data_IF_292287683694
#
_entry.id   IF_292287683694
#
_cell.length_a   1.000
_cell.length_b   1.000
_cell.length_c   1.000
_cell.angle_alpha   90.00
_cell.angle_beta   90.00
_cell.angle_gamma   90.00
#
_symmetry.space_group_name_H-M   'P 1'
#
loop_
_entity.id
_entity.type
_entity.pdbx_description
1 polymer ?
#
# COMPACT_ATOMS: atom_id res chain seq x y z
N UNK A 1 10.76 -19.43 -0.49
CA UNK A 1 9.58 -19.35 0.84
C UNK A 1 8.82 -18.59 0.45
N UNK A 2 7.56 -19.36 0.44
CA UNK A 2 5.64 -19.13 0.35
C UNK A 2 5.81 -17.66 1.08
N UNK A 3 5.89 -16.67 1.46
CA UNK A 3 5.40 -15.61 2.14
C UNK A 3 3.95 -15.77 2.50
N UNK A 4 2.89 -16.64 3.43
CA UNK A 4 2.18 -16.42 3.18
C UNK A 4 1.39 -15.35 3.53
N UNK A 5 0.28 -14.56 2.46
CA UNK A 5 -0.16 -13.51 2.57
C UNK A 5 -1.39 -13.19 3.85
N UNK A 6 -1.48 -12.53 4.47
CA UNK A 6 -2.58 -12.19 5.36
C UNK A 6 -3.71 -12.43 4.64
N UNK A 7 -4.82 -13.04 5.54
CA UNK A 7 -6.46 -12.72 5.16
C UNK A 7 -6.90 -11.30 5.32
N UNK A 8 -6.45 -10.85 6.43
CA UNK A 8 -6.65 -9.24 6.20
C UNK A 8 -5.95 -8.57 5.74
N UNK A 9 -6.44 -7.55 5.03
CA UNK A 9 -5.47 -6.88 4.44
C UNK A 9 -5.06 -5.44 5.09
N UNK A 10 -3.63 -5.46 4.60
CA UNK A 10 -2.27 -4.45 5.63
C UNK A 10 -3.19 -3.23 5.72
N UNK A 11 -3.53 -2.46 4.43
CA UNK A 11 -4.23 -1.35 4.55
C UNK A 11 -5.41 -1.12 5.23
N UNK A 12 -6.31 -2.07 5.97
CA UNK A 12 -6.94 -2.20 6.57
C UNK A 12 -8.31 -1.67 6.20
N UNK A 13 -8.49 -1.76 4.76
CA UNK A 13 -9.46 -1.16 4.31
C UNK A 13 -9.69 0.54 4.38
N UNK A 14 -8.61 1.15 4.44
CA UNK A 14 -8.89 3.03 4.88
C UNK A 14 -8.76 3.65 3.99
N UNK A 15 -9.93 4.62 3.71
CA UNK A 15 -11.16 5.21 2.77
C UNK A 15 -10.95 6.54 3.77
N UNK A 16 -10.91 7.58 2.99
CA UNK A 16 -11.54 9.17 3.56
C UNK A 16 -12.67 9.25 4.59
N UNK A 17 -13.66 8.20 4.11
CA UNK A 17 -14.83 7.96 4.47
C UNK A 17 -15.22 7.02 5.80
N UNK A 18 -13.95 6.08 6.02
CA UNK A 18 -14.16 4.99 6.73
C UNK A 18 -13.02 5.36 8.22
N UNK A 19 -12.02 6.65 7.50
CA UNK A 19 -11.03 6.28 8.77
C UNK A 19 -10.35 5.48 9.72
N UNK A 20 -10.51 4.30 9.41
CA UNK A 20 -10.06 2.60 9.72
C UNK A 20 -11.32 2.06 10.62
N UNK A 21 -12.32 2.46 10.64
CA UNK A 21 -13.69 2.08 11.09
C UNK A 21 -14.62 1.20 10.55
N UNK A 22 -14.57 -0.06 10.62
CA UNK A 22 -14.62 -1.40 10.21
C UNK A 22 -13.95 -2.13 9.99
N UNK A 23 -14.20 -4.06 9.95
CA UNK A 23 -13.34 -5.09 9.70
C UNK A 23 -12.57 -4.66 8.29
N UNK A 24 -11.61 -5.25 8.40
CA UNK A 24 -9.92 -5.21 7.35
C UNK A 24 -10.75 -6.34 6.27
N UNK A 25 -10.81 -5.94 4.97
CA UNK A 25 -11.24 -6.50 3.72
C UNK A 25 -10.31 -7.84 3.63
N UNK A 26 -10.87 -8.61 2.90
CA UNK A 26 -9.73 -9.66 2.64
C UNK A 26 -8.77 -9.28 1.58
N UNK A 27 -7.54 -9.82 2.18
CA UNK A 27 -6.36 -8.80 0.93
C UNK A 27 -6.24 -9.10 -0.40
N UNK A 28 -6.92 -10.83 -0.71
CA UNK A 28 -7.12 -11.19 -1.71
C UNK A 28 -7.98 -10.36 -2.91
N UNK A 29 -9.06 -9.38 -2.27
CA UNK A 29 -10.13 -8.74 -2.78
C UNK A 29 -9.78 -7.85 -2.66
N UNK A 30 -8.92 -7.21 -1.70
CA UNK A 30 -8.34 -6.10 -1.90
C UNK A 30 -6.77 -4.96 -2.30
N UNK A 31 -5.67 -5.28 -1.69
CA UNK A 31 -4.63 -5.19 -2.31
C UNK A 31 -3.97 -5.94 -2.80
N UNK A 32 -4.34 -7.69 -2.60
CA UNK A 32 -3.73 -8.59 -3.27
C UNK A 32 -4.01 -8.81 -4.86
N UNK A 33 -5.18 -7.94 -5.18
CA UNK A 33 -5.35 -8.17 -6.99
C UNK A 33 -4.65 -7.24 -7.23
N UNK A 34 -3.84 -6.56 -7.07
CA UNK A 34 -2.93 -5.22 -7.55
C UNK A 34 -1.51 -5.97 -7.57
N UNK A 35 -0.82 -6.26 -6.02
CA UNK A 35 0.76 -6.83 -5.60
C UNK A 35 0.70 -8.45 -6.36
N UNK A 36 -0.19 -9.10 -6.15
CA UNK A 36 -0.03 -10.67 -6.80
C UNK A 36 -0.80 -11.17 -8.19
N UNK A 37 -2.15 -10.01 -7.87
CA UNK A 37 -3.18 -10.65 -9.44
C UNK A 37 -2.35 -9.68 -10.44
N UNK A 38 -1.52 -8.15 -10.50
CA UNK A 38 -0.67 -7.94 -11.73
C UNK A 38 -1.82 -7.05 -12.43
N UNK A 39 -3.26 -6.65 -11.40
CA UNK A 39 -4.18 -5.35 -11.94
C UNK A 39 -3.46 -4.26 -11.44
N UNK A 40 -4.19 -3.10 -12.73
CA UNK A 40 -2.95 -1.95 -12.46
C UNK A 40 -4.18 -1.40 -11.30
N UNK A 41 -3.52 -0.46 -10.23
CA UNK A 41 -4.69 0.39 -9.18
C UNK A 41 -5.34 1.41 -10.22
N UNK A 42 -6.30 1.65 -10.35
CA UNK A 42 -7.41 2.68 -11.00
C UNK A 42 -7.17 4.08 -10.82
N UNK A 43 -7.19 3.74 -9.52
CA UNK A 43 -6.91 5.37 -8.33
C UNK A 43 -5.69 5.65 -7.53
N UNK A 44 -5.43 6.89 -7.34
CA UNK A 44 -4.19 7.17 -6.46
C UNK A 44 -4.30 6.43 -5.25
N UNK A 45 -6.16 6.46 -4.39
CA UNK A 45 -6.21 5.96 -3.62
C UNK A 45 -5.50 4.59 -3.05
N UNK A 46 -6.08 3.43 -4.21
CA UNK A 46 -5.94 2.13 -4.58
C UNK A 46 -4.04 2.05 -4.60
N UNK A 47 -3.66 3.00 -5.38
CA UNK A 47 -2.15 2.69 -5.35
C UNK A 47 -1.51 2.81 -3.92
N UNK A 48 -2.19 3.91 -3.27
CA UNK A 48 -1.71 4.31 -2.26
C UNK A 48 -1.99 3.06 -1.34
N UNK A 49 -2.92 2.70 -0.82
CA UNK A 49 -3.07 1.62 0.09
C UNK A 49 -2.55 0.11 -0.23
N UNK A 50 -1.88 -0.03 -1.95
CA UNK A 50 -1.52 -1.33 -2.15
C UNK A 50 0.06 -1.16 -2.28
N UNK A 51 0.92 0.33 -2.04
CA UNK A 51 1.91 0.57 -1.80
C UNK A 51 2.46 0.65 -0.54
N UNK A 52 1.83 1.02 0.79
CA UNK A 52 1.63 0.59 1.81
C UNK A 52 1.70 -0.88 1.49
N UNK A 53 0.49 -1.78 1.41
CA UNK A 53 0.31 -3.32 2.17
C UNK A 53 1.58 -3.77 1.34
N UNK A 54 2.08 -3.40 0.29
CA UNK A 54 3.48 -3.91 -0.02
C UNK A 54 4.48 -3.75 0.81
N UNK A 55 4.68 -2.06 1.46
CA UNK A 55 6.06 -2.30 2.70
C UNK A 55 5.65 -3.03 3.65
N UNK A 56 4.34 -2.94 4.27
CA UNK A 56 4.30 -4.62 4.94
C UNK A 56 4.54 -5.56 4.93
N UNK A 57 4.63 -6.04 2.99
CA UNK A 57 4.55 -7.50 2.77
C UNK A 57 5.69 -7.40 2.41
N UNK A 58 6.81 -6.34 2.15
CA UNK A 58 7.80 -6.46 1.63
C UNK A 58 8.21 -6.88 0.06
N UNK A 59 6.74 -6.54 -0.60
CA UNK A 59 6.84 -6.58 -2.52
C UNK A 59 7.56 -5.77 -2.40
N UNK A 60 8.83 -5.51 -2.82
CA UNK A 60 9.57 -4.62 -3.38
C UNK A 60 9.72 -4.68 -4.54
N UNK A 61 9.37 -5.92 -5.40
CA UNK A 61 9.11 -6.00 -7.02
C UNK A 61 8.07 -4.55 -7.08
N UNK A 62 6.53 -5.25 -6.43
CA UNK A 62 5.67 -4.04 -6.80
C UNK A 62 6.16 -2.66 -6.61
N UNK A 63 6.85 -1.96 -5.71
CA UNK A 63 6.86 -0.72 -5.17
C UNK A 63 7.76 -0.38 -6.12
N UNK A 64 8.48 -1.19 -6.45
CA UNK A 64 9.21 -0.60 -8.00
C UNK A 64 8.63 0.03 -9.53
N UNK A 65 7.84 -1.43 -9.49
CA UNK A 65 7.08 -1.23 -10.65
C UNK A 65 5.67 0.08 -10.75
N UNK A 66 5.28 0.35 -9.32
CA UNK A 66 4.46 1.32 -8.76
C UNK A 66 5.01 3.01 -8.29
N UNK A 67 6.36 2.93 -8.70
CA UNK A 67 7.29 4.34 -8.43
C UNK A 67 7.77 4.79 -9.80
N UNK A 68 7.06 6.29 -9.56
CA UNK A 68 8.13 6.90 -10.71
C UNK A 68 9.58 6.64 -10.78
N UNK A 69 9.73 6.12 -12.24
CA UNK A 69 11.01 5.75 -12.65
C UNK A 69 12.17 7.05 -12.49
N UNK A 70 11.81 7.98 -12.37
CA UNK A 70 13.20 9.09 -12.20
C UNK A 70 13.15 9.51 -10.74
N UNK A 71 12.32 8.92 -9.86
CA UNK A 71 12.05 9.41 -8.68
C UNK A 71 12.17 7.92 -7.25
N UNK A 72 12.77 6.85 -8.28
CA UNK A 72 12.42 5.77 -7.86
C UNK A 72 14.14 5.34 -6.73
N UNK A 73 14.02 5.26 -5.55
CA UNK A 73 15.47 4.86 -4.61
C UNK A 73 16.18 3.66 -5.76
N UNK A 74 17.59 3.73 -5.97
CA UNK A 74 18.11 2.32 -6.54
C UNK A 74 18.19 0.88 -5.80
N UNK A 75 18.42 1.62 -4.14
CA UNK A 75 18.79 0.64 -3.22
C UNK A 75 17.04 0.27 -2.16
N UNK A 76 16.45 0.94 -3.15
CA UNK A 76 14.65 0.71 -2.44
C UNK A 76 14.80 -1.09 -2.14
N UNK A 77 14.56 -1.19 -0.95
CA UNK A 77 14.42 -2.45 -0.25
C UNK A 77 13.41 -2.41 1.00
N UNK A 78 12.43 -3.00 0.74
CA UNK A 78 11.30 -3.36 1.33
C UNK A 78 11.21 -4.25 3.07
N UNK A 79 12.16 -5.50 2.98
CA UNK A 79 12.50 -6.45 3.47
C UNK A 79 12.04 -6.81 4.96
N UNK A 80 11.23 -6.96 5.37
CA UNK A 80 10.14 -6.63 6.75
C UNK A 80 11.10 -7.28 8.03
N UNK A 81 12.02 -8.52 7.28
CA UNK A 81 12.69 -8.95 8.20
C UNK A 81 14.43 -8.07 8.76
N UNK A 82 14.41 -6.95 7.44
CA UNK A 82 15.48 -6.63 7.63
C UNK A 82 16.16 -5.65 9.56
N UNK A 83 16.94 -5.92 10.30
CA UNK A 83 17.63 -5.17 11.36
C UNK A 83 16.81 -4.02 11.67
N UNK A 84 16.48 -2.97 10.66
CA UNK A 84 16.20 -1.94 10.97
C UNK A 84 14.83 -1.55 9.83
N UNK A 85 14.39 -2.72 10.00
CA UNK A 85 12.96 -2.63 9.14
C UNK A 85 11.87 -2.44 10.05
N UNK A 86 10.74 -0.84 9.75
CA UNK A 86 9.93 -0.50 10.48
C UNK A 86 8.91 -1.84 10.65
N UNK A 87 8.48 -1.21 11.86
CA UNK A 87 7.05 -2.61 11.96
C UNK A 87 5.85 -1.30 12.24
N UNK A 88 4.94 -1.41 11.04
CA UNK A 88 4.45 -0.74 10.28
C UNK A 88 2.94 -1.27 11.36
N UNK A 89 2.34 -0.22 12.08
CA UNK A 89 0.99 -0.33 12.79
C UNK A 89 -0.26 -0.10 11.88
N UNK A 90 -0.25 0.33 11.21
CA UNK A 90 -1.36 1.09 10.36
C UNK A 90 -1.28 2.27 9.66
N UNK A 91 -2.90 2.10 8.54
CA UNK A 91 -2.96 2.90 7.65
C UNK A 91 -4.00 4.05 7.81
N UNK A 92 -3.71 5.17 7.83
CA UNK A 92 -5.42 6.23 7.54
C UNK A 92 -5.31 7.34 7.15
N UNK A 93 -6.33 6.74 5.66
CA UNK A 93 -6.26 7.98 4.99
C UNK A 93 -7.18 9.11 5.19
N UNK A 94 -6.12 10.28 4.70
CA UNK A 94 -7.74 11.99 5.52
C UNK A 94 -8.31 11.94 3.96
N UNK A 95 -7.57 12.14 2.90
CA UNK A 95 -8.26 13.00 2.40
C UNK A 95 -7.79 12.03 0.42
N UNK A 96 -8.37 12.13 -0.64
CA UNK A 96 -8.34 11.83 -1.72
C UNK A 96 -8.78 12.70 -2.94
N UNK A 97 -8.18 13.44 -3.77
CA UNK A 97 -8.95 14.56 -4.58
C UNK A 97 -8.14 14.56 -6.12
N UNK A 98 -8.90 14.66 -6.85
CA UNK A 98 -8.12 14.76 -8.21
C UNK A 98 -7.54 16.14 -8.14
N UNK A 99 -6.45 16.31 -8.67
CA UNK A 99 -6.13 17.71 -8.96
C UNK A 99 -6.40 17.83 -10.30
N UNK A 100 -6.08 17.40 -11.96
CA UNK A 100 -6.31 17.24 -12.86
C UNK A 100 -7.28 16.32 -13.51
N UNK A 101 -6.99 15.89 -14.88
CA UNK A 101 -7.22 14.66 -15.65
C UNK A 101 -6.48 13.50 -15.38
N UNK A 102 -4.97 13.68 -14.79
CA UNK A 102 -4.18 12.74 -15.19
C UNK A 102 -3.40 12.56 -13.88
N UNK A 103 -3.90 14.02 -12.29
CA UNK A 103 -3.12 13.27 -11.37
C UNK A 103 -4.18 13.59 -9.90
N UNK A 104 -3.93 12.89 -8.93
CA UNK A 104 -4.58 13.05 -7.90
C UNK A 104 -3.79 12.96 -6.45
N UNK A 105 -3.84 13.48 -5.57
CA UNK A 105 -3.19 13.66 -4.55
C UNK A 105 -4.15 12.87 -3.46
N UNK A 106 -3.30 12.08 -2.55
CA UNK A 106 -3.54 11.00 -1.52
C UNK A 106 -2.96 11.92 -0.27
N UNK A 107 -3.70 12.39 0.75
CA UNK A 107 -3.33 12.73 2.35
C UNK A 107 -3.59 11.21 3.31
N UNK A 108 -2.61 10.92 4.08
CA UNK A 108 -2.76 9.65 4.71
C UNK A 108 -1.33 10.24 5.79
N UNK A 109 -1.92 9.14 6.78
CA UNK A 109 -0.99 8.70 7.93
C UNK A 109 -0.33 7.38 8.24
N UNK A 110 0.94 7.27 7.78
CA UNK A 110 0.95 5.58 8.35
C UNK A 110 1.78 5.91 9.47
N UNK A 111 1.77 4.68 10.34
CA UNK A 111 2.13 4.50 11.75
C UNK A 111 3.16 3.33 12.10
N UNK A 112 4.04 3.59 12.45
CA UNK A 112 5.03 2.23 12.35
C UNK A 112 6.43 2.72 13.35
N UNK A 113 6.71 1.78 14.17
CA UNK A 113 7.75 1.54 15.18
C UNK A 113 9.01 0.96 14.59
#
# INVERSE_FOLDING_TARGET
>A
MISTRPDACPCGGASPASAGKGPAPRYAACCGRFIDGGAAAPTALELMRSRYSAYVLGATDYLRATWDPRTCPADLDAAPAAPDAPRWLGLAVKRHAPLDERHAEVEFVARYK
#
